data_IF_518893876582
#
_entry.id   IF_518893876582
#
_cell.length_a   1.000
_cell.length_b   1.000
_cell.length_c   1.000
_cell.angle_alpha   90.00
_cell.angle_beta   90.00
_cell.angle_gamma   90.00
#
_symmetry.space_group_name_H-M   'P 1'
#
loop_
_entity.id
_entity.type
_entity.pdbx_description
1 polymer ?
#
# COMPACT_ATOMS: atom_id res chain seq x y z
N UNK A 1 -43.86 -35.28 49.52
CA UNK A 1 -43.87 -34.41 49.10
C UNK A 1 -42.80 -33.25 49.37
N UNK A 2 -42.07 -32.63 48.00
CA UNK A 2 -41.24 -31.60 49.06
C UNK A 2 -40.07 -32.02 48.19
N UNK A 3 -38.83 -31.23 47.49
CA UNK A 3 -37.83 -31.19 47.06
C UNK A 3 -37.43 -32.03 45.99
N UNK A 4 -37.95 -31.42 44.74
CA UNK A 4 -37.43 -31.77 43.06
C UNK A 4 -37.39 -30.44 42.38
N UNK A 5 -36.80 -28.83 43.03
CA UNK A 5 -37.00 -28.02 42.45
C UNK A 5 -35.94 -27.13 42.44
N UNK A 6 -34.89 -27.77 43.00
CA UNK A 6 -33.66 -26.84 42.77
C UNK A 6 -32.48 -26.86 42.06
N UNK A 7 -32.33 -27.81 41.09
CA UNK A 7 -31.26 -28.19 40.12
C UNK A 7 -31.10 -27.37 39.02
N UNK A 8 -32.71 -26.82 38.31
CA UNK A 8 -33.26 -26.33 36.91
C UNK A 8 -32.29 -24.86 36.82
N UNK A 9 -32.74 -23.83 38.00
CA UNK A 9 -32.30 -22.47 38.78
C UNK A 9 -31.02 -22.38 38.30
N UNK A 10 -29.92 -22.73 38.99
CA UNK A 10 -28.63 -22.86 39.10
C UNK A 10 -28.10 -23.04 37.76
N UNK A 11 -28.45 -24.40 36.58
CA UNK A 11 -28.08 -24.34 35.75
C UNK A 11 -28.40 -23.87 34.30
N UNK A 12 -29.91 -22.85 34.38
CA UNK A 12 -30.26 -22.09 33.46
C UNK A 12 -29.07 -20.69 34.07
N UNK A 13 -29.31 -20.09 35.10
CA UNK A 13 -28.30 -18.94 35.40
C UNK A 13 -26.80 -19.11 35.11
N UNK A 14 -26.43 -20.45 35.25
CA UNK A 14 -24.81 -20.70 34.78
C UNK A 14 -24.79 -20.56 33.23
N UNK A 15 -25.83 -20.96 32.29
CA UNK A 15 -25.41 -20.96 30.87
C UNK A 15 -25.87 -18.69 30.44
N UNK A 16 -26.58 -18.57 31.01
CA UNK A 16 -26.80 -17.14 30.81
C UNK A 16 -25.86 -16.46 31.43
N UNK A 17 -25.29 -16.72 32.63
CA UNK A 17 -23.71 -16.09 32.58
C UNK A 17 -22.44 -16.35 31.78
N UNK A 18 -22.49 -17.33 31.38
CA UNK A 18 -21.43 -17.63 30.24
C UNK A 18 -22.33 -17.03 29.06
N UNK A 19 -22.97 -17.30 28.51
CA UNK A 19 -23.49 -16.37 27.32
C UNK A 19 -23.57 -14.57 27.51
N UNK A 20 -23.78 -13.93 28.29
CA UNK A 20 -23.54 -12.64 28.54
C UNK A 20 -22.07 -12.46 28.71
N UNK A 21 -21.26 -13.18 29.35
CA UNK A 21 -19.69 -13.31 29.61
C UNK A 21 -18.85 -13.51 28.04
N UNK A 22 -19.38 -14.30 27.63
CA UNK A 22 -19.15 -14.68 26.02
C UNK A 22 -19.40 -13.55 25.04
N UNK A 23 -20.51 -13.03 25.01
CA UNK A 23 -21.10 -11.61 24.26
C UNK A 23 -20.53 -10.77 24.67
N UNK A 24 -19.92 -10.11 25.47
CA UNK A 24 -19.47 -8.99 26.38
C UNK A 24 -18.08 -8.89 25.53
N UNK A 25 -17.05 -10.60 25.75
CA UNK A 25 -15.69 -10.45 25.44
C UNK A 25 -16.09 -10.40 23.51
N UNK A 26 -16.99 -11.03 22.87
CA UNK A 26 -17.25 -10.49 21.70
C UNK A 26 -16.88 -8.92 20.96
N UNK A 27 -18.39 -8.28 21.81
CA UNK A 27 -18.10 -6.94 21.70
C UNK A 27 -16.67 -6.25 21.90
N UNK A 28 -16.11 -6.50 23.20
CA UNK A 28 -14.74 -6.00 23.04
C UNK A 28 -13.77 -6.29 21.85
N UNK A 29 -13.51 -7.47 21.17
CA UNK A 29 -12.85 -7.99 20.26
C UNK A 29 -13.08 -7.20 18.74
N UNK A 30 -14.83 -7.04 18.92
CA UNK A 30 -14.82 -6.16 17.90
C UNK A 30 -15.05 -4.56 17.94
N UNK A 31 -14.92 -4.25 18.99
CA UNK A 31 -14.32 -2.69 19.08
C UNK A 31 -12.94 -2.31 19.54
N UNK A 32 -12.18 -3.35 19.78
CA UNK A 32 -10.57 -3.19 19.44
C UNK A 32 -10.10 -3.61 17.68
N UNK A 33 -11.37 -4.27 17.05
CA UNK A 33 -10.80 -4.59 15.95
C UNK A 33 -11.18 -3.22 15.11
N UNK A 34 -11.92 -2.89 15.53
CA UNK A 34 -13.00 -1.83 14.78
C UNK A 34 -11.55 -0.17 15.25
N UNK A 35 -11.50 -0.24 16.53
CA UNK A 35 -10.32 0.67 16.80
C UNK A 35 -8.96 0.28 15.96
N UNK A 36 -8.49 -0.68 15.96
CA UNK A 36 -7.39 -1.23 15.14
C UNK A 36 -7.28 -0.89 13.44
N UNK A 37 -8.62 -0.90 12.74
CA UNK A 37 -8.77 -0.47 11.65
C UNK A 37 -8.53 0.88 11.54
N UNK A 38 -9.34 1.73 11.99
CA UNK A 38 -9.20 3.03 12.16
C UNK A 38 -7.56 3.42 12.51
N UNK A 39 -7.11 3.37 13.03
CA UNK A 39 -5.91 3.10 13.44
C UNK A 39 -4.57 2.84 12.08
N UNK A 40 -5.08 1.77 11.23
CA UNK A 40 -4.13 1.57 10.39
C UNK A 40 -4.36 2.23 9.36
N UNK A 41 -6.23 2.51 8.75
CA UNK A 41 -6.37 3.71 8.00
C UNK A 41 -5.61 5.14 8.36
N UNK A 42 -5.02 5.73 9.48
CA UNK A 42 -4.84 6.73 9.47
C UNK A 42 -3.27 6.34 8.99
N UNK A 43 -2.78 5.90 9.35
CA UNK A 43 -1.28 5.24 9.21
C UNK A 43 -1.12 5.37 7.80
N UNK A 44 -1.96 4.74 6.94
CA UNK A 44 -1.71 4.54 5.89
C UNK A 44 -2.06 6.33 5.21
N UNK A 45 -2.81 6.72 5.40
CA UNK A 45 -3.13 8.27 5.10
C UNK A 45 -1.96 9.24 5.61
N UNK A 46 -1.73 8.90 6.70
CA UNK A 46 0.15 10.06 6.86
C UNK A 46 1.16 9.38 5.87
N UNK A 47 1.19 8.20 6.28
CA UNK A 47 2.32 7.52 4.91
C UNK A 47 1.91 8.41 3.50
N UNK A 48 1.01 8.43 2.88
CA UNK A 48 0.30 8.68 1.62
C UNK A 48 1.12 10.49 1.78
N UNK A 49 0.60 10.89 2.33
CA UNK A 49 0.85 12.16 2.78
C UNK A 49 2.10 12.65 2.52
N UNK A 50 3.09 11.89 3.50
CA UNK A 50 4.62 11.73 3.43
C UNK A 50 5.65 11.51 2.09
N UNK A 51 4.40 10.56 1.49
CA UNK A 51 5.12 10.52 -0.04
C UNK A 51 5.05 11.88 -1.16
N UNK A 52 3.93 12.33 -0.75
CA UNK A 52 3.33 12.75 -1.55
C UNK A 52 4.50 14.38 -1.19
N UNK A 53 4.56 14.76 -0.10
CA UNK A 53 5.58 15.48 0.10
C UNK A 53 6.63 16.03 0.05
N UNK A 54 7.44 14.31 0.03
CA UNK A 54 8.81 14.05 -0.03
C UNK A 54 8.93 13.76 -2.38
N UNK A 55 7.58 13.52 -2.52
CA UNK A 55 7.77 13.93 -3.93
C UNK A 55 7.96 14.97 -4.78
N UNK A 56 6.75 16.26 -3.91
CA UNK A 56 6.74 17.49 -4.16
C UNK A 56 8.21 17.97 -4.06
N UNK A 57 8.90 18.21 -2.86
CA UNK A 57 10.40 18.66 -2.29
C UNK A 57 10.89 17.84 -3.60
N UNK A 58 11.26 16.68 -3.64
CA UNK A 58 11.86 16.26 -4.47
C UNK A 58 12.33 16.71 -6.15
N UNK A 59 10.66 16.66 -6.31
CA UNK A 59 10.24 17.61 -7.90
C UNK A 59 10.88 19.16 -7.83
N UNK A 60 10.76 20.30 -7.11
CA UNK A 60 10.99 21.39 -6.56
C UNK A 60 12.26 21.72 -6.62
N UNK A 61 13.16 20.64 -5.98
CA UNK A 61 14.61 20.49 -6.05
C UNK A 61 15.16 20.31 -7.47
N UNK A 62 15.24 19.19 -8.27
CA UNK A 62 14.99 19.15 -9.47
C UNK A 62 15.13 20.31 -10.32
N UNK A 63 14.15 21.05 -10.71
CA UNK A 63 13.71 22.54 -10.97
C UNK A 63 14.01 23.32 -11.02
N UNK A 64 15.06 23.90 -9.72
CA UNK A 64 15.47 24.45 -8.83
C UNK A 64 17.53 24.16 -9.12
N UNK A 65 17.71 22.62 -9.28
CA UNK A 65 18.94 22.44 -9.13
C UNK A 65 19.95 23.57 -10.19
N UNK A 66 20.99 23.75 -10.11
CA UNK A 66 21.78 24.36 -10.59
C UNK A 66 23.19 24.06 -11.65
N UNK A 67 22.78 22.81 -11.95
CA UNK A 67 23.25 22.04 -12.82
C UNK A 67 22.38 20.70 -13.33
N UNK A 68 22.78 20.19 -14.49
CA UNK A 68 21.89 19.20 -14.80
C UNK A 68 22.41 17.86 -14.22
N UNK A 69 23.31 17.31 -13.65
CA UNK A 69 23.71 15.87 -12.69
C UNK A 69 22.52 16.28 -11.35
N UNK A 70 22.81 17.24 -10.75
CA UNK A 70 22.25 17.54 -9.48
C UNK A 70 20.52 17.19 -9.97
N UNK A 71 20.15 18.15 -10.82
CA UNK A 71 18.91 18.39 -10.94
C UNK A 71 18.38 16.59 -11.70
N UNK A 72 19.14 15.24 -12.54
CA UNK A 72 18.80 14.00 -12.65
C UNK A 72 19.04 13.46 -11.49
N UNK A 73 19.73 13.51 -10.31
CA UNK A 73 19.93 12.63 -9.28
C UNK A 73 18.19 12.99 -8.43
N UNK A 74 17.76 14.33 -8.29
CA UNK A 74 16.60 14.91 -7.84
C UNK A 74 15.05 14.18 -8.75
N UNK A 75 15.39 14.03 -9.77
CA UNK A 75 14.27 13.77 -10.96
C UNK A 75 14.39 12.04 -10.49
N UNK A 76 15.52 11.26 -10.49
CA UNK A 76 15.55 9.78 -10.54
C UNK A 76 14.93 9.52 -8.56
N UNK A 77 15.36 10.46 -8.28
CA UNK A 77 14.98 10.01 -6.12
C UNK A 77 13.45 10.58 -6.52
N UNK A 78 12.75 11.29 -7.19
CA UNK A 78 11.20 11.03 -7.33
C UNK A 78 10.68 10.30 -7.44
N UNK A 79 11.14 9.66 -8.62
CA UNK A 79 10.81 8.68 -9.53
C UNK A 79 10.64 7.44 -8.39
N UNK A 80 11.95 7.12 -7.52
CA UNK A 80 11.74 6.00 -6.64
C UNK A 80 10.87 6.26 -5.75
N UNK A 81 10.30 7.60 -5.28
CA UNK A 81 9.81 7.82 -4.61
C UNK A 81 8.15 7.57 -4.78
N UNK A 82 7.56 8.13 -6.17
CA UNK A 82 6.34 7.69 -6.81
C UNK A 82 5.94 6.39 -6.70
N UNK A 83 7.39 5.15 -7.43
CA UNK A 83 7.06 4.08 -7.26
C UNK A 83 6.82 3.47 -6.07
N UNK A 84 7.15 4.06 -4.98
CA UNK A 84 6.61 3.47 -3.67
C UNK A 84 5.08 4.06 -3.43
N UNK A 85 4.88 4.89 -4.02
CA UNK A 85 3.49 5.77 -3.22
C UNK A 85 2.99 4.39 -4.18
N UNK A 86 3.14 4.56 -5.41
CA UNK A 86 2.08 3.71 -6.13
C UNK A 86 1.49 2.59 -5.77
N UNK A 87 2.52 1.62 -4.97
CA UNK A 87 2.27 0.50 -4.22
C UNK A 87 1.70 0.52 -3.01
N UNK A 88 1.54 1.54 -2.08
CA UNK A 88 1.28 1.61 -0.74
C UNK A 88 -0.65 2.23 -1.50
N UNK A 89 -0.56 3.10 -2.06
CA UNK A 89 -2.12 3.30 -2.91
C UNK A 89 -2.64 2.30 -3.56
N UNK A 90 -2.25 1.13 -4.19
CA UNK A 90 -2.62 0.10 -4.72
C UNK A 90 -2.67 -0.83 -3.49
N UNK A 91 -2.19 -1.00 -2.33
CA UNK A 91 -2.28 -1.96 -1.33
C UNK A 91 -3.47 -1.84 -0.88
N UNK A 92 -3.75 -0.13 -0.35
CA UNK A 92 -4.64 0.52 0.48
C UNK A 92 -6.44 0.32 -0.48
N UNK A 93 -5.99 0.65 -1.40
CA UNK A 93 -7.32 0.54 -2.37
C UNK A 93 -8.37 -1.07 -2.94
N UNK A 94 -7.28 -1.91 -2.51
CA UNK A 94 -7.54 -3.73 -2.24
C UNK A 94 -7.61 -3.63 -0.79
N UNK A 95 -9.11 -3.65 -0.50
CA UNK A 95 -9.41 -3.83 0.84
C UNK A 95 -9.45 -5.17 1.38
N UNK A 96 -9.02 -6.02 0.77
CA UNK A 96 -8.80 -7.63 1.24
C UNK A 96 -7.88 -8.35 0.72
N UNK A 97 -6.62 -7.95 -0.25
CA UNK A 97 -5.68 -8.61 -0.52
C UNK A 97 -4.69 -8.20 -0.44
N UNK A 98 -3.47 -8.13 0.66
CA UNK A 98 -2.02 -8.02 1.36
C UNK A 98 -1.28 -8.08 -0.33
N UNK A 99 -2.06 -8.51 -1.05
CA UNK A 99 -1.26 -8.81 -2.58
C UNK A 99 -1.37 -7.71 -3.75
N UNK A 100 -0.74 -7.53 -4.65
CA UNK A 100 -0.55 -6.58 -5.70
C UNK A 100 -0.13 -7.07 -6.66
N UNK A 101 -1.40 -7.14 -7.96
CA UNK A 101 -1.26 -7.32 -9.25
C UNK A 101 0.00 -6.70 -9.99
N UNK A 102 1.34 -7.54 -9.95
CA UNK A 102 2.62 -6.95 -10.65
C UNK A 102 2.67 -6.38 -11.93
N UNK A 103 2.00 -6.88 -12.82
CA UNK A 103 1.90 -6.77 -14.02
C UNK A 103 1.55 -5.44 -14.19
N UNK A 104 0.19 -5.30 -13.92
CA UNK A 104 -0.63 -3.98 -14.14
C UNK A 104 0.39 -2.69 -12.98
N UNK A 105 1.23 -3.39 -12.11
CA UNK A 105 1.76 -2.00 -11.37
C UNK A 105 2.77 -1.93 -12.27
N UNK A 106 3.66 -2.28 -12.70
CA UNK A 106 5.30 -2.04 -13.64
C UNK A 106 4.64 -1.51 -14.52
N UNK A 107 3.44 -1.61 -15.51
CA UNK A 107 3.03 -1.38 -16.42
C UNK A 107 2.82 0.47 -16.13
N UNK A 108 2.10 0.63 -15.57
CA UNK A 108 1.42 2.28 -14.70
C UNK A 108 2.63 2.36 -14.46
N UNK A 109 3.82 2.25 -13.33
CA UNK A 109 5.15 2.40 -13.26
C UNK A 109 6.03 3.08 -14.47
N UNK A 110 6.45 2.30 -15.07
CA UNK A 110 6.76 2.21 -16.62
C UNK A 110 5.99 3.29 -17.32
N UNK A 111 4.92 3.41 -17.26
CA UNK A 111 4.18 4.65 -18.09
C UNK A 111 4.60 6.08 -17.37
N UNK A 112 4.73 6.21 -16.28
CA UNK A 112 5.17 7.04 -15.17
C UNK A 112 5.84 7.46 -15.37
N UNK A 113 7.13 6.67 -15.42
CA UNK A 113 9.01 6.99 -15.47
C UNK A 113 8.96 7.75 -17.07
N UNK A 114 8.48 6.82 -18.10
CA UNK A 114 8.05 7.40 -19.62
C UNK A 114 8.42 8.98 -19.34
N UNK A 115 6.81 9.34 -19.00
CA UNK A 115 6.41 10.40 -19.27
C UNK A 115 7.04 11.43 -18.27
N UNK A 116 7.97 11.00 -17.44
CA UNK A 116 8.68 11.98 -16.59
C UNK A 116 10.35 12.43 -17.17
N UNK A 117 10.36 11.71 -18.02
CA UNK A 117 11.50 11.50 -18.80
C UNK A 117 11.06 12.26 -19.99
N UNK A 118 10.52 12.54 -21.19
CA UNK A 118 9.87 13.13 -22.06
C UNK A 118 10.14 14.12 -22.65
N UNK A 119 11.15 14.25 -23.45
CA UNK A 119 11.74 15.25 -23.55
C UNK A 119 12.53 15.74 -25.20
N UNK A 120 11.68 14.71 -26.38
CA UNK A 120 11.41 14.92 -27.40
C UNK A 120 11.52 13.53 -28.68
N UNK A 121 11.24 12.47 -27.85
CA UNK A 121 10.96 11.08 -28.20
C UNK A 121 9.87 10.38 -27.90
N UNK A 122 9.39 9.76 -29.14
CA UNK A 122 8.45 8.82 -29.18
C UNK A 122 8.89 7.21 -28.74
N UNK A 123 8.37 7.16 -27.38
CA UNK A 123 8.65 6.08 -26.66
C UNK A 123 7.24 4.90 -26.55
N UNK A 124 6.81 4.00 -27.28
CA UNK A 124 5.85 2.60 -27.31
C UNK A 124 6.13 2.15 -26.28
N UNK A 125 4.93 1.74 -25.01
CA UNK A 125 5.43 0.21 -24.47
C UNK A 125 4.59 -0.64 -24.87
N UNK A 126 5.01 -1.86 -25.01
CA UNK A 126 3.96 -2.78 -25.24
C UNK A 126 4.13 -3.68 -23.57
N UNK A 127 2.71 -4.09 -23.54
CA UNK A 127 2.50 -4.83 -22.40
C UNK A 127 2.25 -6.44 -22.74
N UNK A 128 2.50 -7.29 -21.99
CA UNK A 128 3.08 -8.65 -22.22
C UNK A 128 3.15 -9.40 -20.78
N UNK A 129 2.42 -8.34 -20.23
CA UNK A 129 2.29 -9.30 -18.51
C UNK A 129 1.18 -9.95 -18.09
N UNK A 130 1.70 -11.19 -17.88
CA UNK A 130 -0.04 -11.98 -16.78
C UNK A 130 -0.43 -11.10 -15.36
N UNK A 131 -1.22 -11.66 -15.09
CA UNK A 131 -1.86 -11.60 -13.70
C UNK A 131 -1.17 -12.24 -12.54
N UNK A 132 0.02 -11.88 -12.57
CA UNK A 132 0.35 -12.41 -11.41
C UNK A 132 0.12 -11.60 -9.97
N UNK A 133 -0.17 -12.21 -8.74
CA UNK A 133 -0.09 -11.31 -7.44
C UNK A 133 0.93 -11.58 -6.84
N UNK A 134 1.55 -10.78 -6.60
CA UNK A 134 2.99 -10.34 -5.04
C UNK A 134 2.50 -9.68 -4.02
N UNK A 135 3.00 -10.15 -2.49
CA UNK A 135 2.88 -9.21 -1.24
C UNK A 135 3.48 -8.19 -1.73
N UNK A 136 3.52 -7.40 -0.88
CA UNK A 136 3.96 -5.75 -1.39
C UNK A 136 5.54 -6.11 -0.96
N UNK A 137 6.20 -7.05 -0.39
CA UNK A 137 7.40 -7.03 0.59
C UNK A 137 7.89 -7.42 -0.79
N UNK A 138 7.56 -8.08 -1.58
CA UNK A 138 8.16 -8.26 -2.78
C UNK A 138 7.98 -7.67 -4.17
N UNK A 139 6.70 -7.34 -4.48
CA UNK A 139 6.40 -6.09 -5.77
C UNK A 139 6.82 -4.62 -4.91
N UNK A 140 7.55 -3.83 -3.91
CA UNK A 140 8.45 -3.30 -3.79
C UNK A 140 10.13 -3.42 -4.37
N UNK A 141 10.26 -3.88 -3.98
CA UNK A 141 12.04 -4.58 -4.93
C UNK A 141 11.91 -4.38 -6.45
N UNK A 142 10.56 -5.20 -6.87
CA UNK A 142 10.45 -5.20 -8.45
C UNK A 142 10.30 -4.22 -8.86
N UNK A 143 9.73 -3.03 -8.26
CA UNK A 143 9.40 -1.41 -8.84
C UNK A 143 10.45 -0.88 -8.34
N UNK A 144 11.40 -1.28 -7.70
CA UNK A 144 12.67 -0.25 -7.95
C UNK A 144 13.67 -0.91 -8.84
N UNK A 145 13.62 -2.09 -9.27
CA UNK A 145 14.38 -2.84 -9.68
C UNK A 145 13.98 -2.14 -11.74
N UNK A 146 12.60 -2.21 -11.72
CA UNK A 146 12.06 -1.88 -13.19
C UNK A 146 12.00 -0.07 -13.24
N UNK A 147 12.32 0.80 -12.14
CA UNK A 147 12.63 2.10 -11.88
C UNK A 147 14.09 1.93 -12.56
N UNK A 148 15.31 1.40 -12.41
CA UNK A 148 16.56 1.49 -12.58
C UNK A 148 16.64 0.88 -13.96
N UNK A 149 16.13 0.30 -14.40
CA UNK A 149 16.43 -0.18 -16.00
C UNK A 149 15.42 0.34 -16.52
N UNK A 150 14.59 1.02 -16.72
CA UNK A 150 14.00 1.92 -17.39
C UNK A 150 14.44 3.15 -17.65
N UNK A 151 14.94 3.84 -16.61
CA UNK A 151 15.78 4.99 -16.43
C UNK A 151 17.13 5.48 -16.90
N UNK A 152 17.61 3.37 -16.77
CA UNK A 152 19.07 3.70 -17.60
C UNK A 152 19.03 3.84 -19.05
N UNK A 153 17.43 2.85 -19.91
CA UNK A 153 17.42 2.65 -20.94
C UNK A 153 17.26 3.82 -21.20
N UNK A 154 16.12 5.21 -20.80
CA UNK A 154 16.30 6.38 -20.91
C UNK A 154 17.19 6.97 -21.24
N UNK A 155 18.50 7.00 -20.45
CA UNK A 155 19.27 8.16 -19.89
C UNK A 155 20.23 7.90 -21.43
N UNK A 156 20.53 6.30 -21.62
CA UNK A 156 21.68 5.73 -22.40
C UNK A 156 21.42 5.17 -23.35
N UNK A 157 19.64 4.82 -23.85
CA UNK A 157 19.87 4.39 -25.37
C UNK A 157 19.45 5.29 -26.47
N UNK A 158 18.47 6.11 -25.98
CA UNK A 158 18.21 6.98 -26.79
C UNK A 158 18.91 8.66 -26.40
#
# INVERSE_FOLDING_TARGET
MGYMYGGNSYGSLYIRKKTDEQAEAELQIRESLKEKEILLKEVHHRIKNNLQLMSSMLRLQATYAGDKLTGDIFRESHTRIRSIAMIHEQLYSSQILSSIDIGSYLFRLASNIITTYQNKKTITLIDDTEHIYLPVNQAIPCGLITNEVITNILKHAF
#
